data_IF_521684622133
#
_entry.id   IF_521684622133
#
_cell.length_a   1.000
_cell.length_b   1.000
_cell.length_c   1.000
_cell.angle_alpha   90.00
_cell.angle_beta   90.00
_cell.angle_gamma   90.00
#
_symmetry.space_group_name_H-M   'P 1'
#
loop_
_entity.id
_entity.type
_entity.pdbx_description
1 polymer ?
#
# COMPACT_ATOMS: atom_id res chain seq x y z
N UNK A 1 -48.40 40.77 -59.29
CA UNK A 1 -47.33 41.23 -58.82
C UNK A 1 -47.19 41.00 -56.94
N UNK A 2 -47.97 41.61 -56.27
CA UNK A 2 -47.94 41.44 -55.05
C UNK A 2 -48.37 39.78 -54.62
N UNK A 3 -48.44 38.97 -55.02
CA UNK A 3 -48.47 37.29 -54.75
C UNK A 3 -47.11 36.85 -54.59
N UNK A 4 -45.94 36.91 -55.63
CA UNK A 4 -44.67 36.86 -55.43
C UNK A 4 -43.54 37.38 -53.93
N UNK A 5 -44.20 38.87 -53.86
CA UNK A 5 -43.33 39.48 -52.75
C UNK A 5 -43.89 38.49 -51.20
N UNK A 6 -45.00 37.84 -51.19
CA UNK A 6 -45.68 37.51 -49.72
C UNK A 6 -44.64 35.75 -49.83
N UNK A 7 -44.59 34.93 -50.77
CA UNK A 7 -43.51 33.72 -50.99
C UNK A 7 -42.64 33.96 -50.71
N UNK A 8 -41.88 34.93 -51.04
CA UNK A 8 -40.29 35.38 -51.34
C UNK A 8 -39.48 35.45 -49.66
N UNK A 9 -40.80 36.59 -48.92
CA UNK A 9 -40.89 36.53 -47.51
C UNK A 9 -41.02 35.45 -46.75
N UNK A 10 -42.43 34.53 -46.75
CA UNK A 10 -41.66 33.42 -46.07
C UNK A 10 -40.40 32.53 -46.35
N UNK A 11 -40.20 32.46 -47.88
CA UNK A 11 -39.11 31.49 -48.27
C UNK A 11 -37.88 32.34 -47.19
N UNK A 12 -37.66 33.27 -46.70
CA UNK A 12 -36.62 33.97 -46.33
C UNK A 12 -36.92 33.87 -44.67
N UNK A 13 -38.12 34.12 -44.31
CA UNK A 13 -38.27 33.75 -42.66
C UNK A 13 -38.13 31.76 -42.48
N UNK A 14 -38.53 31.11 -43.41
CA UNK A 14 -38.23 29.65 -43.66
C UNK A 14 -36.43 29.42 -43.52
N UNK A 15 -35.57 30.17 -44.39
CA UNK A 15 -34.43 30.01 -44.38
C UNK A 15 -34.00 30.36 -42.71
N UNK A 16 -34.38 31.76 -42.14
CA UNK A 16 -33.70 32.39 -40.85
C UNK A 16 -34.09 31.50 -40.15
N UNK A 17 -35.49 30.58 -40.04
CA UNK A 17 -35.86 29.59 -39.15
C UNK A 17 -35.02 28.45 -38.79
N UNK A 18 -34.48 28.08 -40.14
CA UNK A 18 -33.48 26.66 -40.23
C UNK A 18 -32.21 27.09 -39.66
N UNK A 19 -31.74 28.17 -40.06
CA UNK A 19 -30.50 28.98 -39.67
C UNK A 19 -30.03 28.94 -37.88
N UNK A 20 -31.55 29.27 -37.33
CA UNK A 20 -31.74 29.55 -36.17
C UNK A 20 -31.61 28.25 -35.42
N UNK A 21 -32.26 26.91 -35.95
CA UNK A 21 -32.13 25.74 -35.26
C UNK A 21 -30.85 25.35 -35.84
N UNK A 22 -30.28 25.21 -36.69
CA UNK A 22 -28.87 24.55 -37.27
C UNK A 22 -28.01 25.16 -36.15
N UNK A 23 -27.95 26.64 -35.74
CA UNK A 23 -27.15 27.14 -35.03
C UNK A 23 -27.47 26.52 -33.31
N UNK A 24 -28.34 26.34 -33.23
CA UNK A 24 -28.71 25.84 -31.55
C UNK A 24 -28.28 24.51 -31.83
N UNK A 25 -28.83 23.25 -32.96
CA UNK A 25 -27.88 22.01 -32.61
C UNK A 25 -26.81 22.06 -32.65
N UNK A 26 -25.60 23.05 -33.21
CA UNK A 26 -24.45 23.07 -33.41
C UNK A 26 -23.93 23.35 -31.98
N UNK A 27 -24.60 24.43 -31.17
CA UNK A 27 -23.89 25.04 -29.70
C UNK A 27 -24.11 23.67 -28.48
N UNK A 28 -25.72 22.79 -28.99
CA UNK A 28 -25.81 21.28 -27.98
C UNK A 28 -24.39 20.71 -28.56
N UNK A 29 -24.80 20.37 -29.41
CA UNK A 29 -23.28 19.54 -30.08
C UNK A 29 -21.96 19.37 -29.44
N UNK A 30 -21.83 21.23 -29.52
CA UNK A 30 -20.37 21.54 -29.50
C UNK A 30 -20.32 21.18 -27.45
N UNK A 31 -21.59 21.82 -26.62
CA UNK A 31 -21.52 21.70 -25.16
C UNK A 31 -21.06 20.14 -24.88
N UNK A 32 -21.84 19.29 -25.40
CA UNK A 32 -21.69 18.09 -24.97
C UNK A 32 -20.61 17.26 -25.17
N UNK A 33 -19.57 17.77 -26.51
CA UNK A 33 -18.37 17.36 -27.08
C UNK A 33 -16.93 17.78 -25.85
N UNK A 34 -17.85 19.25 -25.49
CA UNK A 34 -16.72 19.73 -24.35
C UNK A 34 -16.69 19.07 -23.21
N UNK A 35 -17.92 18.86 -22.94
CA UNK A 35 -18.62 17.95 -21.13
C UNK A 35 -17.96 16.45 -21.37
N UNK A 36 -18.21 16.36 -22.64
CA UNK A 36 -17.30 14.57 -22.53
C UNK A 36 -15.81 14.51 -22.73
N UNK A 37 -14.87 15.63 -23.44
CA UNK A 37 -13.50 15.93 -23.06
C UNK A 37 -13.04 16.50 -21.86
N UNK A 38 -13.72 17.20 -21.19
CA UNK A 38 -13.91 17.79 -19.66
C UNK A 38 -13.53 16.74 -18.80
N UNK A 39 -14.87 15.52 -18.71
CA UNK A 39 -14.75 14.40 -18.01
C UNK A 39 -13.73 13.24 -18.25
N UNK A 40 -13.09 13.53 -19.37
CA UNK A 40 -12.23 11.98 -19.87
C UNK A 40 -11.04 12.91 -19.38
N UNK A 41 -10.41 14.06 -19.51
CA UNK A 41 -9.47 14.86 -18.58
C UNK A 41 -9.52 14.50 -17.23
N UNK A 42 -10.44 15.13 -16.56
CA UNK A 42 -10.65 15.15 -15.15
C UNK A 42 -10.31 13.44 -14.45
N UNK A 43 -11.04 12.30 -15.41
CA UNK A 43 -10.64 10.86 -14.96
C UNK A 43 -9.31 10.80 -15.49
N UNK A 44 -8.48 11.06 -16.20
CA UNK A 44 -6.96 10.81 -16.70
C UNK A 44 -5.89 11.37 -15.50
N UNK A 45 -6.83 12.65 -15.37
CA UNK A 45 -5.64 13.48 -13.94
C UNK A 45 -5.82 12.65 -13.34
N UNK A 46 -7.44 12.64 -12.52
CA UNK A 46 -7.23 11.15 -11.27
C UNK A 46 -6.55 10.58 -11.30
N UNK A 47 -6.40 9.42 -12.94
CA UNK A 47 -5.93 8.38 -12.48
C UNK A 47 -4.38 8.20 -12.69
N UNK A 48 -4.02 9.30 -13.06
CA UNK A 48 -2.15 9.58 -12.97
C UNK A 48 -1.98 10.24 -11.33
N UNK A 49 -2.68 10.98 -10.88
CA UNK A 49 -2.24 11.47 -9.38
C UNK A 49 -2.35 9.95 -8.52
N UNK A 50 -3.36 9.09 -8.86
CA UNK A 50 -4.03 7.55 -7.95
C UNK A 50 -2.41 6.81 -8.39
N UNK A 51 -1.93 6.65 -9.60
CA UNK A 51 -0.61 5.65 -9.94
C UNK A 51 0.39 6.69 -9.17
N UNK A 52 0.65 7.86 -9.34
CA UNK A 52 1.93 8.54 -8.56
C UNK A 52 1.95 8.11 -6.97
N UNK A 53 0.41 8.31 -6.39
CA UNK A 53 0.78 7.64 -5.04
C UNK A 53 1.06 6.19 -4.88
N UNK A 54 0.37 6.15 -6.08
CA UNK A 54 0.39 4.40 -5.47
C UNK A 54 2.22 4.12 -5.66
N UNK A 55 2.69 4.23 -6.29
CA UNK A 55 4.16 4.32 -6.49
C UNK A 55 5.00 4.77 -6.30
N UNK A 56 4.72 5.82 -4.99
CA UNK A 56 5.08 6.28 -4.30
C UNK A 56 5.15 5.38 -2.98
N UNK A 57 3.95 5.12 -2.66
CA UNK A 57 3.45 4.40 -1.54
C UNK A 57 3.95 2.49 -1.77
N UNK A 58 4.65 2.26 -2.87
CA UNK A 58 5.32 1.01 -3.25
C UNK A 58 6.54 1.08 -2.74
N UNK A 59 7.56 2.43 -3.55
CA UNK A 59 8.60 2.72 -2.94
C UNK A 59 8.74 2.75 -1.80
N UNK A 60 7.88 3.61 -0.71
CA UNK A 60 8.32 3.03 0.87
C UNK A 60 8.18 2.42 1.22
N UNK A 61 7.19 1.50 1.05
CA UNK A 61 6.96 0.17 1.48
C UNK A 61 7.69 -0.90 1.56
N UNK A 62 8.80 -0.81 0.48
CA UNK A 62 10.47 -1.64 0.12
C UNK A 62 11.13 -0.92 0.71
N UNK A 63 11.31 0.71 0.53
CA UNK A 63 12.23 0.94 1.39
C UNK A 63 12.35 0.51 2.74
N UNK A 64 11.26 0.52 3.71
CA UNK A 64 11.17 0.23 4.51
C UNK A 64 10.91 -1.37 5.05
N UNK A 65 10.87 -2.01 4.22
CA UNK A 65 10.95 -3.95 4.51
C UNK A 65 12.62 -3.82 4.55
N UNK A 66 13.23 -3.22 3.99
CA UNK A 66 14.51 -3.14 3.53
C UNK A 66 15.42 -3.00 5.29
N UNK A 67 14.77 -1.74 5.53
CA UNK A 67 15.04 -1.02 6.91
C UNK A 67 14.78 -2.32 7.81
N UNK A 68 13.45 -2.54 8.22
CA UNK A 68 13.27 -3.31 8.74
C UNK A 68 13.42 -4.65 9.00
N UNK A 69 14.23 -5.05 8.32
CA UNK A 69 15.25 -6.24 8.05
C UNK A 69 16.51 -6.30 8.71
N UNK A 70 17.11 -5.01 8.17
CA UNK A 70 18.06 -4.80 8.61
C UNK A 70 18.03 -4.22 10.18
N UNK A 71 16.99 -3.31 11.28
CA UNK A 71 17.00 -3.16 12.03
C UNK A 71 16.94 -4.49 12.94
N UNK A 72 16.05 -5.56 12.78
CA UNK A 72 16.01 -6.90 13.07
C UNK A 72 17.45 -7.46 13.20
N UNK A 73 17.77 -7.31 11.67
CA UNK A 73 19.07 -8.31 12.11
C UNK A 73 20.48 -7.77 12.95
N UNK A 74 20.80 -6.32 13.57
CA UNK A 74 20.88 -5.78 14.36
C UNK A 74 20.34 -5.86 15.71
N UNK A 75 19.50 -6.22 16.40
CA UNK A 75 18.66 -6.48 17.07
C UNK A 75 18.77 -8.16 17.08
N UNK A 76 18.75 -9.13 16.69
CA UNK A 76 18.92 -10.37 16.61
C UNK A 76 20.71 -10.47 17.03
N UNK A 77 21.62 -9.75 16.62
CA UNK A 77 23.11 -10.19 16.56
C UNK A 77 23.65 -9.16 18.01
N UNK A 78 22.84 -8.31 18.45
CA UNK A 78 22.51 -8.09 20.14
C UNK A 78 22.16 -8.97 20.95
N UNK A 79 21.10 -9.54 20.87
CA UNK A 79 20.78 -10.50 21.32
C UNK A 79 21.66 -11.82 21.61
N UNK A 80 22.40 -12.43 20.20
CA UNK A 80 23.70 -13.38 20.74
C UNK A 80 24.44 -12.89 21.10
N UNK A 81 25.28 -11.54 20.92
CA UNK A 81 25.90 -11.06 21.71
C UNK A 81 26.15 -10.85 22.95
N UNK A 82 24.57 -11.07 23.65
CA UNK A 82 24.22 -10.55 25.23
C UNK A 82 24.55 -11.89 25.53
N UNK A 83 23.32 -13.16 24.79
CA UNK A 83 23.51 -14.21 24.94
C UNK A 83 25.02 -15.35 25.28
N UNK A 84 26.00 -15.03 24.65
CA UNK A 84 27.36 -15.59 24.54
C UNK A 84 27.92 -14.40 25.72
N UNK A 85 27.99 -13.24 26.57
CA UNK A 85 28.28 -12.68 27.51
C UNK A 85 27.57 -13.66 28.80
N UNK A 86 25.88 -14.19 28.70
CA UNK A 86 25.63 -14.87 29.81
C UNK A 86 26.14 -15.88 30.37
N UNK A 87 26.50 -16.37 28.68
CA UNK A 87 27.09 -17.80 29.03
C UNK A 87 28.46 -17.93 29.89
N UNK A 88 29.09 -17.31 29.15
CA UNK A 88 30.46 -17.45 29.23
C UNK A 88 30.84 -17.09 30.81
N UNK A 89 29.63 -15.49 31.58
CA UNK A 89 29.63 -15.50 32.96
C UNK A 89 29.43 -16.90 33.32
N UNK A 90 28.17 -17.22 33.31
CA UNK A 90 27.72 -18.58 34.12
C UNK A 90 28.09 -20.05 33.64
N UNK A 91 29.07 -20.00 32.78
CA UNK A 91 29.65 -21.00 33.01
C UNK A 91 30.91 -22.14 33.84
N UNK A 92 31.29 -21.28 34.70
CA UNK A 92 32.22 -21.86 35.31
C UNK A 92 31.57 -22.30 36.40
N UNK A 93 30.88 -21.18 36.88
CA UNK A 93 29.58 -21.91 38.18
C UNK A 93 28.60 -22.99 37.95
N UNK A 94 28.05 -23.03 36.52
CA UNK A 94 27.68 -24.18 36.15
C UNK A 94 28.36 -25.58 36.31
N UNK A 95 29.41 -25.24 35.79
CA UNK A 95 29.82 -26.76 35.59
C UNK A 95 30.46 -27.15 37.02
N UNK A 96 30.89 -25.96 37.93
CA UNK A 96 31.47 -26.51 39.19
C UNK A 96 30.63 -27.06 39.95
N UNK A 97 29.18 -26.66 39.77
CA UNK A 97 27.99 -27.10 40.78
C UNK A 97 27.92 -28.13 40.13
N UNK A 98 27.67 -29.07 38.74
CA UNK A 98 27.87 -30.17 38.16
C UNK A 98 28.97 -31.52 38.73
N UNK A 99 30.29 -30.74 38.68
CA UNK A 99 31.05 -31.54 38.94
C UNK A 99 31.09 -32.02 40.71
N UNK A 100 30.43 -31.13 41.61
CA UNK A 100 30.39 -30.97 43.26
C UNK A 100 28.37 -32.19 42.84
N UNK A 101 27.99 -32.14 42.60
CA UNK A 101 26.71 -33.25 42.11
C UNK A 101 27.39 -34.44 41.83
N UNK A 102 28.13 -34.85 40.71
CA UNK A 102 28.76 -35.93 40.33
C UNK A 102 29.51 -36.45 41.18
N UNK A 103 30.32 -35.95 42.10
CA UNK A 103 31.43 -36.30 42.99
C UNK A 103 30.78 -36.58 44.45
N UNK A 104 29.85 -36.05 44.65
CA UNK A 104 29.08 -36.13 45.94
C UNK A 104 28.21 -37.38 45.98
N UNK A 105 28.74 -38.36 46.38
CA UNK A 105 28.31 -39.70 46.36
C UNK A 105 27.89 -39.83 47.80
N UNK A 106 26.67 -40.11 47.87
CA UNK A 106 25.67 -40.22 48.94
C UNK A 106 25.68 -41.69 48.89
N UNK A 107 26.07 -42.50 49.51
CA UNK A 107 25.66 -43.78 49.89
C UNK A 107 24.00 -44.11 50.56
N UNK A 108 23.10 -44.31 49.57
CA UNK A 108 21.77 -44.62 50.88
C UNK A 108 21.31 -45.95 50.99
N UNK A 109 21.39 -46.40 52.04
CA UNK A 109 20.66 -48.06 52.15
C UNK A 109 19.10 -48.19 51.62
N UNK A 110 18.74 -48.71 50.81
CA UNK A 110 17.55 -48.84 50.10
C UNK A 110 16.90 -49.00 51.36
N UNK A 111 15.51 -48.67 51.18
CA UNK A 111 14.52 -48.42 52.14
C UNK A 111 13.82 -49.90 52.63
N UNK A 112 14.34 -50.44 52.11
CA UNK A 112 14.07 -52.02 52.49
C UNK A 112 15.01 -53.26 52.93
N UNK A 113 16.23 -52.41 53.15
CA UNK A 113 17.49 -53.29 53.52
C UNK A 113 17.37 -53.84 55.21
N UNK A 114 17.19 -55.44 55.21
CA UNK A 114 17.07 -55.52 56.12
C UNK A 114 18.49 -55.50 57.15
N UNK A 115 18.64 -55.34 58.08
CA UNK A 115 19.93 -55.93 58.92
C UNK A 115 19.87 -57.18 59.67
N UNK A 116 20.17 -58.25 59.15
CA UNK A 116 19.83 -59.55 60.44
C UNK A 116 21.04 -59.36 61.15
#
# INVERSE_FOLDING_TARGET
MLQSKGISDLLAAEKKAQELIEEARKRKNKRIKDAQNEAKSEIEQFKSERDQRFKISEQQQLGNRAQMTEESNKQTQIQIASLRTQYEMTKNDLLERIITLVCDIKPESHINARIE
#
